data_IF_757699821096
#
_entry.id   IF_757699821096
#
_cell.length_a   1.000
_cell.length_b   1.000
_cell.length_c   1.000
_cell.angle_alpha   90.00
_cell.angle_beta   90.00
_cell.angle_gamma   90.00
#
_symmetry.space_group_name_H-M   'P 1'
#
loop_
_entity.id
_entity.type
_entity.pdbx_description
1 polymer ?
#
# COMPACT_ATOMS: atom_id res chain seq x y z
N UNK A 1 -17.08 43.27 -26.15
CA UNK A 1 -18.23 42.63 -26.68
C UNK A 1 -19.13 41.81 -25.29
N UNK A 2 -20.40 42.13 -25.71
CA UNK A 2 -21.24 41.74 -24.00
C UNK A 2 -22.02 40.86 -24.83
N UNK A 3 -22.23 39.28 -24.21
CA UNK A 3 -22.76 38.03 -24.61
C UNK A 3 -23.90 38.86 -24.65
N UNK A 4 -25.03 38.70 -25.80
CA UNK A 4 -26.26 38.49 -25.98
C UNK A 4 -26.92 37.24 -25.82
N UNK A 5 -27.21 36.66 -24.12
CA UNK A 5 -27.25 35.52 -23.62
C UNK A 5 -29.12 35.54 -23.79
N UNK A 6 -29.58 34.75 -25.13
CA UNK A 6 -31.15 34.99 -24.91
C UNK A 6 -31.79 34.37 -23.45
N UNK A 7 -32.27 35.47 -23.27
CA UNK A 7 -33.27 35.44 -21.95
C UNK A 7 -34.79 34.35 -21.72
N UNK A 8 -34.53 33.74 -21.07
CA UNK A 8 -35.39 32.43 -20.96
C UNK A 8 -35.93 32.49 -18.99
N UNK A 9 -37.19 32.98 -19.31
CA UNK A 9 -38.24 32.27 -17.80
C UNK A 9 -38.15 30.87 -17.35
N UNK A 10 -37.11 30.52 -16.26
CA UNK A 10 -37.15 28.94 -15.73
C UNK A 10 -38.18 28.40 -15.30
N UNK A 11 -39.25 28.95 -14.93
CA UNK A 11 -40.60 29.44 -14.47
C UNK A 11 -41.69 28.69 -15.46
N UNK A 12 -42.13 29.24 -16.84
CA UNK A 12 -42.79 29.33 -17.73
C UNK A 12 -42.34 29.18 -19.00
N UNK A 13 -41.16 29.50 -19.28
CA UNK A 13 -40.27 28.79 -20.47
C UNK A 13 -40.69 30.48 -21.95
N UNK A 14 -40.94 31.31 -21.20
CA UNK A 14 -41.33 32.65 -21.99
C UNK A 14 -40.23 33.27 -22.34
N UNK A 15 -40.20 33.67 -23.69
CA UNK A 15 -38.75 34.27 -24.40
C UNK A 15 -38.71 35.82 -24.47
N UNK A 16 -39.84 36.13 -24.18
CA UNK A 16 -40.25 37.45 -24.81
C UNK A 16 -40.76 38.24 -23.78
N UNK A 17 -40.84 39.64 -23.82
CA UNK A 17 -41.85 40.15 -22.14
C UNK A 17 -40.35 40.11 -21.20
N UNK A 18 -39.68 40.56 -21.07
CA UNK A 18 -38.36 40.48 -19.34
C UNK A 18 -38.41 42.38 -18.77
N UNK A 19 -38.68 42.37 -17.71
CA UNK A 19 -38.41 43.51 -17.40
C UNK A 19 -37.43 43.57 -16.00
N UNK A 20 -36.22 44.55 -16.55
CA UNK A 20 -35.08 44.45 -15.43
C UNK A 20 -35.07 44.85 -14.18
N UNK A 21 -35.30 44.40 -13.34
CA UNK A 21 -35.97 44.31 -12.03
C UNK A 21 -34.79 44.78 -11.11
N UNK A 22 -33.63 45.17 -11.05
CA UNK A 22 -32.47 45.66 -10.38
C UNK A 22 -31.28 44.58 -10.45
N UNK A 23 -30.92 44.70 -9.28
CA UNK A 23 -29.83 43.57 -9.22
C UNK A 23 -30.06 42.59 -7.88
N UNK A 24 -29.59 41.67 -7.46
CA UNK A 24 -29.60 40.74 -6.64
C UNK A 24 -28.91 41.15 -5.62
N UNK A 25 -28.60 40.68 -4.50
CA UNK A 25 -28.02 40.70 -2.87
C UNK A 25 -25.91 40.41 -3.51
N UNK A 26 -25.97 39.55 -4.80
CA UNK A 26 -24.63 39.69 -5.24
C UNK A 26 -24.30 40.36 -6.42
N UNK A 27 -25.30 41.45 -7.16
CA UNK A 27 -24.91 42.32 -7.80
C UNK A 27 -25.08 41.57 -9.02
N UNK A 28 -25.71 40.51 -9.71
CA UNK A 28 -26.66 39.85 -10.97
C UNK A 28 -27.60 40.74 -11.29
N UNK A 29 -27.40 40.81 -12.31
CA UNK A 29 -28.77 41.36 -12.93
C UNK A 29 -30.34 40.72 -12.58
N UNK A 30 -30.96 41.28 -12.29
CA UNK A 30 -32.42 40.26 -12.17
C UNK A 30 -33.68 40.70 -13.24
N UNK A 31 -34.38 39.73 -14.00
CA UNK A 31 -34.99 39.74 -14.97
C UNK A 31 -36.86 39.72 -14.35
N UNK A 32 -37.76 40.25 -14.03
CA UNK A 32 -39.22 40.02 -14.21
C UNK A 32 -39.78 39.64 -15.30
N UNK A 33 -40.31 38.07 -15.69
CA UNK A 33 -40.93 37.57 -16.39
C UNK A 33 -42.67 38.59 -16.46
N UNK A 34 -42.89 38.87 -17.58
CA UNK A 34 -44.39 39.64 -17.35
C UNK A 34 -45.26 39.02 -17.38
N UNK A 35 -45.05 37.36 -17.96
CA UNK A 35 -46.11 36.67 -18.47
C UNK A 35 -46.52 35.96 -16.64
N UNK A 36 -45.73 35.85 -16.22
CA UNK A 36 -45.61 34.54 -14.89
C UNK A 36 -45.14 35.55 -13.74
N UNK A 37 -44.58 36.64 -13.69
CA UNK A 37 -44.26 38.01 -12.64
C UNK A 37 -43.06 36.79 -11.45
N UNK A 38 -42.44 35.98 -12.30
CA UNK A 38 -40.88 35.25 -11.74
C UNK A 38 -40.42 35.71 -11.90
N UNK A 39 -39.61 36.54 -10.75
CA UNK A 39 -37.78 36.96 -10.68
C UNK A 39 -36.40 36.00 -10.96
N UNK A 40 -35.56 36.17 -11.69
CA UNK A 40 -34.68 35.51 -11.81
C UNK A 40 -33.58 35.64 -12.29
N UNK A 41 -32.66 35.64 -12.10
CA UNK A 41 -30.87 36.17 -12.37
C UNK A 41 -29.96 34.91 -13.49
N UNK A 42 -30.33 35.19 -14.73
CA UNK A 42 -29.34 34.42 -15.13
C UNK A 42 -27.97 34.14 -15.50
N UNK A 43 -27.48 35.15 -14.94
CA UNK A 43 -25.74 35.44 -15.40
C UNK A 43 -25.15 35.15 -13.58
N UNK A 44 -26.28 34.42 -12.78
CA UNK A 44 -25.90 34.49 -11.13
C UNK A 44 -25.57 32.80 -11.56
N UNK A 45 -24.07 32.39 -11.30
CA UNK A 45 -23.65 31.10 -11.24
C UNK A 45 -24.80 30.03 -9.95
N UNK A 46 -24.63 29.17 -10.35
CA UNK A 46 -25.58 27.50 -9.47
C UNK A 46 -24.70 27.45 -8.83
N UNK A 47 -24.48 28.05 -7.85
CA UNK A 47 -23.58 27.02 -6.29
C UNK A 47 -24.33 25.87 -6.40
N UNK A 48 -24.19 24.42 -6.90
CA UNK A 48 -24.59 23.66 -6.61
C UNK A 48 -23.72 23.34 -5.55
N UNK A 49 -24.63 23.90 -4.44
CA UNK A 49 -23.78 23.22 -2.85
C UNK A 49 -23.39 21.46 -2.61
N UNK A 50 -22.36 21.58 -3.06
CA UNK A 50 -22.13 20.36 -2.48
C UNK A 50 -22.36 19.58 -1.44
N UNK A 51 -23.16 18.42 -1.93
CA UNK A 51 -23.53 17.55 -0.48
C UNK A 51 -22.52 17.22 0.89
N UNK A 52 -23.27 17.62 1.57
CA UNK A 52 -22.02 17.44 2.77
C UNK A 52 -21.43 16.11 3.47
N UNK A 53 -22.24 14.90 2.97
CA UNK A 53 -21.97 13.60 2.91
C UNK A 53 -22.16 12.80 1.73
N UNK A 54 -21.43 11.80 1.50
CA UNK A 54 -21.29 10.75 0.11
C UNK A 54 -23.10 10.45 -0.02
N UNK A 55 -23.47 10.37 -1.29
CA UNK A 55 -24.18 9.40 -1.62
C UNK A 55 -24.48 7.83 -1.50
N UNK A 56 -25.44 7.42 -1.01
CA UNK A 56 -25.39 5.80 -0.92
C UNK A 56 -25.48 5.01 -2.32
N UNK A 57 -24.17 4.20 -2.68
CA UNK A 57 -24.13 3.30 -3.58
C UNK A 57 -24.88 2.56 -4.18
N UNK A 58 -25.64 2.06 -2.94
CA UNK A 58 -26.99 1.26 -3.70
C UNK A 58 -28.04 1.96 -4.23
N UNK A 59 -28.93 2.78 -3.40
CA UNK A 59 -29.99 3.35 -4.11
C UNK A 59 -29.43 4.92 -4.70
N UNK A 60 -28.81 5.87 -4.27
CA UNK A 60 -28.26 6.88 -4.43
C UNK A 60 -29.15 8.05 -3.90
N UNK A 61 -29.70 7.40 -2.42
CA UNK A 61 -30.24 8.33 -1.09
C UNK A 61 -28.95 9.16 -0.48
N UNK A 62 -29.68 10.38 0.61
CA UNK A 62 -28.58 11.07 0.99
C UNK A 62 -28.43 9.98 2.38
N UNK A 63 -27.49 10.01 2.79
CA UNK A 63 -26.57 9.74 4.07
C UNK A 63 -26.21 10.16 5.33
N UNK A 64 -26.28 10.12 6.40
CA UNK A 64 -25.88 10.74 7.60
C UNK A 64 -24.62 10.19 8.52
N UNK A 65 -23.89 11.20 8.77
CA UNK A 65 -22.63 10.69 9.74
C UNK A 65 -23.35 9.37 10.67
N UNK A 66 -22.94 8.60 10.89
CA UNK A 66 -22.63 7.54 12.09
C UNK A 66 -22.03 7.51 13.16
N UNK A 67 -21.24 7.45 12.41
CA UNK A 67 -19.68 7.33 13.38
C UNK A 67 -18.53 7.75 12.88
N UNK A 68 -17.59 8.28 13.87
CA UNK A 68 -16.63 9.35 13.16
C UNK A 68 -15.35 8.10 13.66
N UNK A 69 -14.79 7.78 13.10
CA UNK A 69 -13.20 6.89 13.96
C UNK A 69 -12.25 7.56 13.39
N UNK A 70 -11.10 7.06 13.77
CA UNK A 70 -9.59 7.30 13.56
C UNK A 70 -9.48 7.40 12.05
N UNK A 71 -9.63 6.61 11.93
CA UNK A 71 -9.28 6.51 10.48
C UNK A 71 -10.33 5.98 9.28
N UNK A 72 -11.32 6.30 9.15
CA UNK A 72 -12.53 6.04 8.70
C UNK A 72 -13.48 6.98 9.21
N UNK A 73 -14.62 6.91 8.32
CA UNK A 73 -16.30 7.81 8.78
C UNK A 73 -17.05 6.58 8.58
N UNK A 74 -17.96 6.22 9.04
CA UNK A 74 -19.01 5.25 8.69
C UNK A 74 -19.93 6.12 8.16
N UNK A 75 -20.70 6.46 7.14
CA UNK A 75 -21.72 6.72 6.67
C UNK A 75 -23.02 5.59 6.52
N UNK A 76 -24.16 5.97 6.80
CA UNK A 76 -25.58 5.18 7.17
C UNK A 76 -26.73 5.70 6.05
N UNK A 77 -27.13 5.18 5.07
CA UNK A 77 -28.08 5.33 4.31
C UNK A 77 -29.31 5.79 5.40
N UNK A 78 -30.04 6.78 4.47
CA UNK A 78 -31.13 7.60 5.58
C UNK A 78 -32.28 6.77 5.00
N UNK A 79 -32.72 6.31 4.46
CA UNK A 79 -33.31 5.04 3.99
C UNK A 79 -33.60 3.65 4.77
N UNK A 80 -34.23 3.83 5.10
CA UNK A 80 -34.61 2.37 6.27
C UNK A 80 -34.85 1.01 5.53
N UNK A 81 -35.55 1.03 4.13
CA UNK A 81 -35.17 -0.03 3.53
C UNK A 81 -33.85 -0.50 2.90
N UNK A 82 -33.44 0.29 2.70
CA UNK A 82 -31.64 0.46 2.07
C UNK A 82 -30.80 -0.16 3.44
N UNK A 83 -30.75 0.70 4.39
CA UNK A 83 -30.21 0.87 5.39
C UNK A 83 -28.48 0.49 5.40
N UNK A 84 -28.27 0.79 4.07
CA UNK A 84 -26.94 0.50 3.58
C UNK A 84 -25.71 1.07 4.62
N UNK A 85 -24.44 1.13 5.04
CA UNK A 85 -23.36 1.18 5.67
C UNK A 85 -22.09 1.73 4.70
N UNK A 86 -21.49 3.16 4.55
CA UNK A 86 -20.46 3.03 3.35
C UNK A 86 -19.02 3.60 4.82
N UNK A 87 -18.23 3.16 4.46
CA UNK A 87 -16.63 3.49 5.49
C UNK A 87 -15.67 4.14 4.72
N UNK A 88 -15.64 5.11 5.00
CA UNK A 88 -14.72 6.15 3.84
C UNK A 88 -13.61 6.30 4.31
N UNK A 89 -12.41 5.75 4.11
CA UNK A 89 -10.92 5.92 4.81
C UNK A 89 -10.77 7.56 4.88
N UNK A 90 -10.17 8.13 5.87
CA UNK A 90 -9.23 8.94 6.44
C UNK A 90 -8.05 8.89 6.25
N UNK A 91 -7.37 9.27 4.54
CA UNK A 91 -6.02 8.85 4.40
C UNK A 91 -4.88 9.75 5.03
N UNK A 92 -4.89 10.95 5.35
CA UNK A 92 -4.19 11.27 6.05
C UNK A 92 -4.10 11.39 7.73
N UNK A 93 -5.15 10.31 7.96
CA UNK A 93 -4.66 10.00 9.79
C UNK A 93 -4.15 8.10 9.36
N UNK A 94 -3.94 7.45 8.49
CA UNK A 94 -3.48 6.60 8.30
C UNK A 94 -1.91 6.91 8.44
N UNK A 95 -1.27 6.57 9.57
CA UNK A 95 0.43 6.45 9.38
C UNK A 95 0.88 6.12 8.32
N UNK A 96 1.94 5.72 7.80
CA UNK A 96 2.83 5.63 6.89
C UNK A 96 3.28 4.32 7.27
N UNK A 97 3.55 2.89 6.17
CA UNK A 97 3.87 1.68 6.86
C UNK A 97 5.56 1.70 7.17
N UNK A 98 6.10 1.01 8.16
CA UNK A 98 7.22 1.16 8.68
C UNK A 98 8.63 1.12 7.30
N UNK A 99 7.79 0.48 6.16
CA UNK A 99 8.57 0.03 5.23
C UNK A 99 9.09 1.36 4.66
N UNK A 100 8.33 2.51 4.76
CA UNK A 100 8.34 3.81 3.80
C UNK A 100 9.69 4.41 4.64
N UNK A 101 10.08 4.20 6.07
CA UNK A 101 11.18 5.09 6.89
C UNK A 101 12.29 3.97 7.15
N UNK A 102 13.31 4.09 5.89
CA UNK A 102 14.71 3.18 5.68
C UNK A 102 15.41 4.41 5.70
N UNK A 103 16.45 3.74 6.42
CA UNK A 103 17.60 4.96 6.45
C UNK A 103 18.83 4.59 6.21
N UNK A 104 19.85 5.12 5.27
CA UNK A 104 21.11 4.74 5.39
C UNK A 104 21.50 5.39 2.86
N UNK A 105 22.18 5.06 2.57
CA UNK A 105 22.77 4.68 1.63
C UNK A 105 22.00 4.27 0.13
N UNK A 106 22.16 5.42 -0.18
CA UNK A 106 21.35 5.40 -2.15
C UNK A 106 22.22 5.10 -3.26
N UNK A 107 23.34 4.95 -2.70
CA UNK A 107 24.56 4.43 -4.27
C UNK A 107 26.17 3.85 -3.28
N UNK A 108 26.69 3.12 -3.88
CA UNK A 108 27.51 2.49 -3.61
C UNK A 108 29.09 3.52 -3.48
N UNK A 109 28.55 4.81 -3.59
CA UNK A 109 30.20 5.57 -3.78
C UNK A 109 30.54 5.74 -2.49
N UNK A 110 32.09 6.04 -2.55
CA UNK A 110 32.66 6.20 -1.50
C UNK A 110 33.09 4.90 -0.38
N UNK A 111 32.59 3.63 -1.19
CA UNK A 111 33.27 2.12 -0.86
C UNK A 111 33.96 1.70 -0.45
N UNK A 112 35.19 1.32 0.22
CA UNK A 112 36.30 0.73 0.18
C UNK A 112 36.57 -0.36 -0.61
N UNK A 113 35.45 -1.17 -0.71
CA UNK A 113 35.61 -2.77 -1.19
C UNK A 113 34.81 -2.83 -2.69
N UNK A 114 35.13 -3.37 -3.46
CA UNK A 114 34.15 -3.47 -4.77
C UNK A 114 32.80 -3.86 -4.67
N UNK A 115 32.15 -3.29 -5.75
CA UNK A 115 31.02 -3.65 -5.40
C UNK A 115 30.28 -5.31 -5.77
N UNK A 116 31.01 -5.59 -5.99
CA UNK A 116 30.98 -7.49 -6.29
C UNK A 116 31.04 -8.15 -5.03
N UNK A 117 32.16 -7.55 -4.09
CA UNK A 117 31.89 -8.05 -2.90
C UNK A 117 31.27 -7.70 -2.30
N UNK A 118 30.66 -6.62 -2.10
CA UNK A 118 28.97 -6.29 -0.99
C UNK A 118 28.05 -7.19 -1.28
N UNK A 119 27.97 -7.12 -2.24
CA UNK A 119 26.70 -8.09 -3.25
C UNK A 119 26.96 -9.62 -2.72
N UNK A 120 28.32 -10.36 -3.01
CA UNK A 120 28.13 -11.60 -2.76
C UNK A 120 27.89 -11.61 -1.21
N UNK A 121 28.67 -10.94 -0.40
CA UNK A 121 27.89 -10.68 1.21
C UNK A 121 26.87 -10.48 1.30
N UNK A 122 25.94 -9.86 1.21
CA UNK A 122 24.34 -9.34 0.87
C UNK A 122 24.07 -10.69 0.38
N UNK A 123 24.19 -11.53 -0.38
CA UNK A 123 23.79 -12.41 -0.91
C UNK A 123 23.75 -13.87 0.08
N UNK A 124 25.21 -13.74 0.50
CA UNK A 124 25.14 -14.87 1.47
C UNK A 124 24.68 -14.66 2.54
N UNK A 125 24.38 -13.46 3.04
CA UNK A 125 23.40 -13.05 4.62
C UNK A 125 22.16 -13.45 3.95
N UNK A 126 21.74 -12.54 3.06
CA UNK A 126 20.06 -12.71 3.01
C UNK A 126 19.55 -14.10 2.32
N UNK A 127 20.57 -14.98 1.24
CA UNK A 127 19.83 -15.69 0.44
C UNK A 127 20.43 -16.90 1.84
N UNK A 128 22.22 -17.22 2.00
CA UNK A 128 22.48 -18.32 2.43
C UNK A 128 22.41 -18.02 4.01
N UNK A 129 21.77 -17.38 4.59
CA UNK A 129 21.30 -17.71 5.83
C UNK A 129 22.45 -16.84 7.08
N UNK A 130 23.32 -16.98 6.35
CA UNK A 130 25.16 -16.45 7.31
C UNK A 130 24.89 -16.14 7.90
N UNK A 131 25.87 -16.41 9.65
CA UNK A 131 26.24 -15.32 10.25
C UNK A 131 27.50 -14.29 9.66
N UNK A 132 27.45 -12.85 10.14
CA UNK A 132 28.51 -11.74 9.59
C UNK A 132 29.62 -11.81 9.83
N UNK A 133 29.68 -12.86 10.67
CA UNK A 133 31.29 -13.71 11.59
C UNK A 133 31.51 -14.63 10.32
N UNK A 134 30.60 -15.85 10.00
CA UNK A 134 30.68 -17.13 8.94
C UNK A 134 30.87 -15.85 7.30
N UNK A 135 30.60 -14.87 7.09
CA UNK A 135 30.36 -14.55 6.09
C UNK A 135 31.69 -13.71 5.97
N UNK A 136 32.25 -12.92 6.87
CA UNK A 136 34.24 -12.41 7.00
C UNK A 136 34.82 -13.65 6.67
N UNK A 137 34.58 -14.68 7.40
CA UNK A 137 35.72 -15.81 6.74
C UNK A 137 35.62 -16.64 5.73
N UNK A 138 34.51 -16.56 4.88
CA UNK A 138 34.41 -17.39 3.54
C UNK A 138 34.41 -16.10 2.93
N UNK A 139 34.62 -14.97 2.71
CA UNK A 139 35.44 -13.49 2.35
C UNK A 139 37.02 -13.79 2.46
N UNK A 140 37.46 -13.99 3.43
CA UNK A 140 38.71 -14.35 3.53
C UNK A 140 39.61 -15.44 2.88
N UNK A 141 38.97 -16.84 3.19
CA UNK A 141 38.94 -17.77 2.57
C UNK A 141 39.27 -18.00 1.35
N UNK A 142 37.57 -18.14 0.57
CA UNK A 142 37.22 -18.13 -0.57
C UNK A 142 38.02 -16.42 -1.86
N UNK A 143 37.72 -15.42 -1.23
CA UNK A 143 38.33 -14.46 -2.02
C UNK A 143 39.41 -13.41 -2.05
N UNK A 144 40.50 -14.20 -0.57
CA UNK A 144 41.56 -13.32 -0.08
C UNK A 144 41.15 -11.67 0.59
N UNK A 145 39.93 -12.04 0.83
CA UNK A 145 39.54 -10.49 1.04
C UNK A 145 39.19 -10.84 2.99
N UNK A 146 40.11 -9.43 2.79
CA UNK A 146 40.13 -8.93 4.95
C UNK A 146 39.04 -7.95 4.87
N UNK A 147 38.11 -8.32 5.45
CA UNK A 147 37.00 -7.56 5.40
C UNK A 147 36.13 -7.88 7.17
N UNK A 148 35.83 -6.88 8.16
CA UNK A 148 35.08 -7.62 9.31
C UNK A 148 33.67 -7.32 9.48
N UNK A 149 33.37 -8.34 10.23
CA UNK A 149 32.08 -8.74 10.47
C UNK A 149 31.22 -7.53 10.91
N UNK A 150 31.73 -6.32 11.10
CA UNK A 150 31.16 -4.70 11.48
C UNK A 150 31.12 -4.27 10.50
N UNK A 151 31.73 -3.99 9.26
CA UNK A 151 31.56 -3.67 7.94
C UNK A 151 30.42 -4.55 6.98
N UNK A 152 30.22 -5.80 7.53
CA UNK A 152 29.20 -6.49 6.54
C UNK A 152 28.15 -6.27 7.27
N UNK A 153 27.93 -5.84 8.64
CA UNK A 153 26.72 -5.98 9.13
C UNK A 153 26.45 -4.55 8.56
N UNK A 154 27.34 -3.65 8.39
CA UNK A 154 26.60 -2.08 8.02
C UNK A 154 26.31 -2.66 6.71
N UNK A 155 27.19 -2.96 5.70
CA UNK A 155 26.07 -2.65 4.06
C UNK A 155 24.89 -3.79 4.80
N UNK A 156 24.81 -4.69 5.33
CA UNK A 156 23.32 -5.14 5.43
C UNK A 156 22.15 -4.47 5.45
N UNK A 157 22.70 -3.02 6.71
CA UNK A 157 21.71 -2.56 7.16
C UNK A 157 21.76 -1.25 5.56
N UNK A 158 22.69 -0.49 5.49
CA UNK A 158 23.08 0.75 5.31
C UNK A 158 22.31 1.05 3.82
N UNK A 159 22.30 -0.08 3.21
CA UNK A 159 22.00 -0.21 1.58
C UNK A 159 20.56 -0.23 1.11
N UNK A 160 19.42 -0.65 2.35
CA UNK A 160 18.35 -0.62 2.53
C UNK A 160 17.53 0.10 1.38
N UNK A 161 18.00 1.78 1.68
CA UNK A 161 17.59 2.18 0.58
C UNK A 161 17.31 2.51 -0.72
N UNK A 162 18.68 2.39 -1.12
CA UNK A 162 19.50 1.57 -2.41
C UNK A 162 18.36 0.79 -3.18
N UNK A 163 18.34 -0.29 -2.80
CA UNK A 163 17.38 -1.32 -3.10
C UNK A 163 15.78 -1.25 -3.21
N UNK A 164 15.58 -0.49 -1.82
CA UNK A 164 13.94 0.20 -2.05
C UNK A 164 13.60 1.03 -3.11
N UNK A 165 14.63 2.40 -3.60
CA UNK A 165 14.56 2.72 -5.11
C UNK A 165 14.28 1.85 -6.17
N UNK A 166 14.78 0.64 -6.27
CA UNK A 166 15.38 -0.54 -7.14
C UNK A 166 13.52 -1.08 -7.24
N UNK A 167 13.14 -1.45 -6.36
CA UNK A 167 11.64 -1.92 -6.19
C UNK A 167 10.75 -0.51 -6.65
N UNK A 168 11.24 0.63 -5.84
CA UNK A 168 10.00 1.58 -6.60
C UNK A 168 10.25 1.96 -7.78
N UNK A 169 11.00 1.72 -8.39
CA UNK A 169 11.09 1.73 -10.10
C UNK A 169 10.46 0.23 -10.99
N UNK A 170 10.70 -0.79 -10.00
CA UNK A 170 10.12 -1.78 -11.02
C UNK A 170 8.43 -2.55 -10.34
N UNK A 171 8.29 -2.19 -9.70
CA UNK A 171 7.02 -2.32 -8.99
C UNK A 171 5.96 -1.87 -9.71
N UNK A 172 5.93 -0.79 -10.68
CA UNK A 172 5.20 -0.11 -11.18
C UNK A 172 5.15 -0.81 -12.50
N UNK A 173 6.14 -2.12 -12.77
CA UNK A 173 6.07 -2.56 -14.08
C UNK A 173 5.18 -3.92 -13.72
N UNK A 174 5.22 -4.53 -12.67
CA UNK A 174 4.14 -5.87 -12.24
C UNK A 174 2.56 -5.70 -11.89
N UNK A 175 2.57 -7.31 -12.64
CA UNK A 175 1.19 -7.23 -12.27
C UNK A 175 0.34 -8.02 -11.06
N UNK A 176 -0.38 -7.46 -10.37
CA UNK A 176 -0.46 -7.91 -8.59
C UNK A 176 -2.62 -8.35 -8.92
N UNK A 177 -3.14 -7.94 -9.87
CA UNK A 177 -4.94 -8.37 -10.14
C UNK A 177 -4.50 -10.02 -10.06
N UNK A 178 -4.39 -10.23 -9.00
CA UNK A 178 -4.72 -11.69 -8.27
C UNK A 178 -5.68 -12.08 -8.16
N UNK A 179 -6.30 -13.15 -7.99
CA UNK A 179 -7.46 -13.39 -7.27
C UNK A 179 -7.35 -12.88 -5.45
N UNK A 180 -5.91 -13.56 -5.11
CA UNK A 180 -6.38 -13.55 -3.48
C UNK A 180 -5.27 -12.78 -3.11
N UNK A 181 -4.98 -11.87 -2.06
CA UNK A 181 -3.50 -11.54 -1.06
C UNK A 181 -4.25 -12.26 0.26
N UNK A 182 -2.71 -12.66 0.61
CA UNK A 182 -2.69 -13.34 1.93
C UNK A 182 -2.04 -12.16 3.33
N UNK A 183 -2.49 -11.85 4.00
CA UNK A 183 -2.52 -11.15 5.07
C UNK A 183 -2.08 -11.83 6.30
N UNK A 184 -0.54 -11.44 7.12
CA UNK A 184 -0.98 -12.31 8.93
C UNK A 184 0.42 -11.31 9.11
N UNK A 185 0.40 -11.56 10.40
CA UNK A 185 1.07 -10.99 11.20
C UNK A 185 2.59 -12.20 12.24
N UNK A 186 3.47 -11.77 12.22
CA UNK A 186 3.99 -12.78 13.43
C UNK A 186 5.27 -11.90 14.06
N UNK A 187 5.49 -12.23 15.39
CA UNK A 187 6.60 -11.61 16.52
C UNK A 187 7.54 -11.35 15.90
N UNK A 188 8.69 -10.66 16.44
CA UNK A 188 10.03 -10.44 16.45
C UNK A 188 10.81 -9.87 17.47
N UNK A 189 12.12 -9.89 17.82
CA UNK A 189 12.52 -8.96 19.23
C UNK A 189 13.09 -8.22 18.85
N UNK A 190 13.28 -7.21 19.33
CA UNK A 190 14.19 -5.85 19.19
C UNK A 190 14.21 -5.33 20.47
N UNK A 191 15.61 -5.27 20.80
CA UNK A 191 16.12 -4.96 22.04
C UNK A 191 15.35 -6.09 22.68
N UNK A 192 15.68 -7.00 22.91
CA UNK A 192 14.92 -7.94 24.28
C UNK A 192 13.09 -7.76 24.29
N UNK A 193 12.16 -6.68 22.94
CA UNK A 193 11.54 -6.43 23.61
C UNK A 193 10.57 -7.37 22.22
N UNK A 194 8.99 -7.50 22.07
CA UNK A 194 8.55 -8.15 21.55
C UNK A 194 8.02 -7.21 20.69
N UNK A 195 7.52 -7.13 19.35
CA UNK A 195 7.45 -6.43 18.07
C UNK A 195 6.96 -7.55 17.55
N UNK A 196 5.51 -7.10 16.31
CA UNK A 196 4.73 -7.26 15.34
C UNK A 196 4.95 -6.74 14.26
N UNK A 197 5.35 -7.91 12.94
CA UNK A 197 5.85 -7.34 11.41
C UNK A 197 4.34 -8.64 11.25
N UNK A 198 3.56 -7.33 10.31
CA UNK A 198 2.33 -7.44 9.81
C UNK A 198 2.91 -7.77 8.30
N UNK A 199 2.66 -8.79 7.08
CA UNK A 199 3.43 -9.02 5.82
C UNK A 199 1.84 -9.07 5.11
N UNK A 200 2.09 -8.57 3.74
CA UNK A 200 0.89 -9.27 2.56
C UNK A 200 1.83 -9.56 1.83
N UNK A 201 1.09 -10.70 1.02
CA UNK A 201 1.82 -11.34 0.22
C UNK A 201 0.59 -11.66 -0.92
N UNK A 202 1.00 -11.54 -2.10
CA UNK A 202 0.28 -12.34 -3.67
C UNK A 202 0.54 -13.70 -3.58
N UNK A 203 -0.88 -14.13 -4.13
CA UNK A 203 -1.36 -15.76 -3.96
C UNK A 203 -0.64 -16.30 -5.23
N UNK A 204 -0.61 -15.85 -6.09
CA UNK A 204 -0.60 -16.31 -7.84
C UNK A 204 1.08 -16.19 -7.54
N UNK A 205 1.63 -14.86 -7.39
CA UNK A 205 3.60 -14.73 -7.67
C UNK A 205 4.26 -14.79 -6.98
N UNK A 206 3.27 -15.17 -5.51
CA UNK A 206 4.16 -15.43 -3.96
C UNK A 206 4.94 -13.70 -3.90
N UNK A 207 4.92 -12.51 -4.20
CA UNK A 207 5.66 -11.51 -4.25
C UNK A 207 4.91 -11.21 -2.50
N UNK A 208 5.81 -10.82 -1.81
CA UNK A 208 5.39 -9.80 -0.83
C UNK A 208 5.28 -7.75 -0.89
N UNK A 209 3.85 -8.30 -1.01
CA UNK A 209 3.82 -6.27 -1.12
C UNK A 209 4.26 -5.68 -0.36
N UNK A 210 4.09 -5.83 1.11
CA UNK A 210 4.37 -4.87 1.18
C UNK A 210 4.82 -5.23 3.32
N UNK A 211 5.04 -5.26 4.13
CA UNK A 211 5.37 -4.98 5.18
C UNK A 211 5.18 -3.81 6.50
N UNK A 212 4.74 -4.40 7.94
CA UNK A 212 4.64 -3.07 9.07
C UNK A 212 4.87 -3.23 9.77
N UNK A 213 6.47 -3.06 10.65
CA UNK A 213 6.59 -3.36 12.13
C UNK A 213 6.21 -2.66 13.10
N UNK A 214 5.86 -3.01 14.37
CA UNK A 214 4.93 -1.89 15.03
C UNK A 214 5.31 -2.95 16.53
N UNK A 215 5.62 -2.12 17.95
CA UNK A 215 5.03 -2.83 19.01
C UNK A 215 3.84 -3.18 19.21
N UNK A 216 2.77 -2.60 18.22
CA UNK A 216 1.48 -3.14 18.70
C UNK A 216 1.12 -3.96 17.55
N UNK A 217 0.05 -5.03 18.19
CA UNK A 217 -0.62 -5.52 17.36
C UNK A 217 -2.41 -5.33 17.69
N UNK A 218 -2.41 -4.16 16.83
CA UNK A 218 -4.05 -4.17 16.35
C UNK A 218 -4.18 -3.32 15.29
N UNK A 219 -5.95 -2.82 14.94
CA UNK A 219 -6.25 -2.66 13.39
C UNK A 219 -5.64 -1.48 13.16
N UNK A 220 -4.96 -0.68 13.21
CA UNK A 220 -4.13 0.42 13.38
C UNK A 220 -2.99 0.06 12.14
N UNK A 221 -2.53 -0.99 12.58
CA UNK A 221 -1.37 -1.46 12.20
C UNK A 221 -1.81 -2.25 10.52
N UNK A 222 -2.70 -2.68 10.48
CA UNK A 222 -3.45 -3.20 9.16
C UNK A 222 -3.92 -2.12 8.50
N UNK A 223 -4.30 -1.25 9.21
CA UNK A 223 -5.00 -0.02 8.39
C UNK A 223 -3.44 0.75 7.44
N UNK A 224 -2.39 0.64 8.39
CA UNK A 224 -0.99 1.03 7.51
C UNK A 224 -0.64 0.40 6.52
N UNK A 225 -0.53 -1.34 6.58
CA UNK A 225 -0.31 -1.95 5.88
C UNK A 225 -0.65 -1.79 4.67
N UNK A 226 -2.71 -2.34 4.77
CA UNK A 226 -3.34 -2.40 3.68
C UNK A 226 -3.29 -0.80 2.93
N UNK A 227 -3.13 0.37 3.57
CA UNK A 227 -2.91 1.75 2.67
C UNK A 227 -2.04 1.64 1.88
N UNK A 228 -0.72 1.20 2.24
CA UNK A 228 0.54 1.01 1.04
C UNK A 228 0.07 0.09 0.37
N UNK A 229 -0.51 -0.75 -0.13
CA UNK A 229 -0.37 -1.86 -0.96
C UNK A 229 -1.57 -1.90 -1.75
N UNK A 230 -2.59 -1.16 -1.31
CA UNK A 230 -3.77 -0.43 -1.97
C UNK A 230 -3.57 -0.01 -3.98
N UNK A 231 -2.85 0.45 -4.33
CA UNK A 231 -2.29 1.01 -5.29
C UNK A 231 -1.75 -0.20 -6.39
N UNK A 232 -1.48 -1.05 -5.56
CA UNK A 232 -0.59 -2.04 -6.37
C UNK A 232 -1.41 -2.97 -7.51
N UNK A 233 -2.52 -3.54 -7.33
CA UNK A 233 -3.38 -3.81 -7.91
C UNK A 233 -4.96 -3.83 -7.16
N UNK A 234 -5.57 -4.95 -7.43
CA UNK A 234 -7.12 -5.37 -7.02
C UNK A 234 -7.14 -7.03 -6.33
N UNK A 235 -6.91 -7.30 -5.85
CA UNK A 235 -7.75 -8.32 -5.40
C UNK A 235 -9.00 -8.83 -5.63
N UNK A 236 -9.52 -10.24 -5.58
CA UNK A 236 -11.14 -10.81 -5.56
C UNK A 236 -11.18 -11.02 -4.12
N UNK A 237 -10.63 -11.44 -3.28
CA UNK A 237 -10.53 -11.93 -1.90
C UNK A 237 -8.80 -11.36 -1.48
N UNK A 238 -9.37 -10.88 0.56
CA UNK A 238 -8.22 -10.91 1.42
C UNK A 238 -8.56 -11.65 2.43
N UNK A 239 -7.43 -13.11 2.65
CA UNK A 239 -7.08 -14.14 2.87
C UNK A 239 -6.09 -13.85 4.65
N UNK A 240 -6.96 -13.69 5.74
CA UNK A 240 -6.40 -13.95 6.76
C UNK A 240 -6.70 -14.61 7.63
N UNK A 241 -5.77 -14.78 9.01
CA UNK A 241 -5.81 -15.26 9.81
C UNK A 241 -7.61 -14.83 10.76
N UNK A 242 -8.43 -15.37 11.39
CA UNK A 242 -9.67 -15.12 12.17
C UNK A 242 -9.65 -13.46 13.14
N UNK A 243 -8.30 -13.40 13.29
CA UNK A 243 -7.92 -11.82 13.68
C UNK A 243 -8.64 -10.67 12.98
N UNK A 244 -9.78 -10.32 14.35
CA UNK A 244 -10.99 -9.21 13.93
C UNK A 244 -9.71 -7.71 13.62
N UNK A 245 -8.42 -7.56 13.52
CA UNK A 245 -7.95 -6.41 13.20
C UNK A 245 -8.46 -6.09 12.04
N UNK A 246 -8.06 -6.98 10.99
CA UNK A 246 -8.69 -6.75 9.66
C UNK A 246 -10.15 -6.50 9.21
N UNK A 247 -10.94 -7.32 9.76
CA UNK A 247 -12.13 -6.40 9.37
C UNK A 247 -12.80 -5.55 8.42
N UNK A 248 -11.88 -4.39 9.54
CA UNK A 248 -12.66 -2.81 8.91
C UNK A 248 -11.23 -2.69 7.98
N UNK A 249 -10.37 -2.48 8.15
CA UNK A 249 -8.99 -2.25 7.75
C UNK A 249 -8.94 -2.70 5.94
N UNK A 250 -9.72 -3.78 5.80
CA UNK A 250 -9.92 -4.45 4.22
C UNK A 250 -11.19 -3.93 3.53
N UNK A 251 -12.16 -3.68 4.52
CA UNK A 251 -13.28 -3.14 3.72
C UNK A 251 -13.21 -1.95 3.63
N UNK A 252 -12.26 -0.73 5.02
CA UNK A 252 -12.03 0.54 4.46
C UNK A 252 -11.24 0.92 3.24
N UNK A 253 -10.00 0.23 3.25
CA UNK A 253 -9.13 0.03 2.07
C UNK A 253 -9.36 -0.07 0.93
N UNK A 254 -9.34 -1.51 0.88
CA UNK A 254 -9.51 -1.99 -0.68
C UNK A 254 -10.53 -1.96 -1.06
N UNK A 255 -11.94 -2.15 -0.74
CA UNK A 255 -13.27 -1.50 -0.73
C UNK A 255 -14.08 -2.84 -0.26
N UNK A 256 -15.47 -2.68 -0.67
CA UNK A 256 -16.30 -3.76 -0.40
C UNK A 256 -16.36 -4.90 -1.54
N UNK A 257 -16.07 -4.70 -2.39
CA UNK A 257 -16.23 -5.40 -3.26
C UNK A 257 -14.85 -6.73 -3.36
N UNK A 258 -14.07 -6.76 -2.14
CA UNK A 258 -12.80 -7.62 -2.22
C UNK A 258 -13.54 -8.21 -0.38
N UNK A 259 -14.06 -9.80 -0.90
CA UNK A 259 -14.24 -10.40 -0.08
C UNK A 259 -13.06 -10.52 1.39
N UNK A 260 -13.70 -10.80 2.25
CA UNK A 260 -12.66 -10.76 3.03
C UNK A 260 -12.55 -12.82 3.87
N UNK A 261 -11.91 -13.30 3.80
CA UNK A 261 -12.26 -14.97 3.75
C UNK A 261 -11.18 -14.86 5.07
N UNK A 262 -11.62 -15.37 5.86
CA UNK A 262 -11.27 -15.80 7.70
C UNK A 262 -11.14 -17.32 7.15
N UNK A 263 -9.77 -17.91 7.12
CA UNK A 263 -9.57 -19.43 7.19
C UNK A 263 -10.55 -19.78 8.42
N UNK A 264 -11.21 -20.58 8.49
CA UNK A 264 -11.84 -21.46 9.54
C UNK A 264 -11.31 -22.99 10.44
N UNK A 265 -10.64 -23.52 9.21
CA UNK A 265 -9.79 -24.53 9.63
C UNK A 265 -9.15 -24.91 7.98
N UNK A 266 -7.95 -26.51 8.06
CA UNK A 266 -7.31 -26.43 6.54
C UNK A 266 -8.09 -27.41 6.32
N UNK A 267 -8.94 -27.41 6.01
CA UNK A 267 -10.29 -28.27 5.06
C UNK A 267 -10.87 -27.02 4.18
N UNK A 268 -10.53 -26.18 3.67
CA UNK A 268 -11.26 -25.16 2.58
C UNK A 268 -10.70 -25.10 1.43
N UNK A 269 -10.61 -25.00 0.62
CA UNK A 269 -10.25 -24.48 -0.44
C UNK A 269 -8.78 -23.87 -0.87
N UNK A 270 -9.20 -22.96 0.30
CA UNK A 270 -8.44 -21.53 0.24
C UNK A 270 -7.32 -21.73 1.33
N UNK A 271 -6.41 -21.90 1.80
CA UNK A 271 -5.56 -21.85 3.19
C UNK A 271 -4.75 -21.16 3.07
N UNK A 272 -4.42 -21.31 5.21
CA UNK A 272 -3.13 -20.03 4.73
C UNK A 272 -1.93 -20.39 4.57
N UNK A 273 -1.33 -21.81 3.66
CA UNK A 273 -0.36 -22.10 3.99
C UNK A 273 0.68 -21.11 2.99
N UNK A 274 0.29 -20.42 1.92
CA UNK A 274 1.24 -19.80 1.18
C UNK A 274 1.90 -18.87 2.14
N UNK A 275 1.06 -18.06 2.94
CA UNK A 275 1.36 -17.27 4.11
C UNK A 275 2.71 -17.28 5.09
N UNK A 276 2.19 -18.59 5.80
CA UNK A 276 2.57 -19.76 6.48
C UNK A 276 4.48 -20.34 6.00
N UNK A 277 4.28 -20.48 4.69
CA UNK A 277 5.54 -20.76 3.97
C UNK A 277 6.17 -19.98 4.01
N UNK A 278 5.86 -18.34 3.48
CA UNK A 278 6.60 -17.70 3.66
C UNK A 278 7.09 -17.25 4.95
N UNK A 279 5.94 -17.34 6.16
CA UNK A 279 6.79 -17.00 7.78
C UNK A 279 7.89 -17.94 8.16
N UNK A 280 7.76 -19.26 7.41
CA UNK A 280 9.10 -20.14 7.50
C UNK A 280 10.15 -19.89 7.03
N UNK A 281 10.18 -19.41 6.11
CA UNK A 281 11.73 -19.01 5.41
C UNK A 281 12.02 -17.73 6.46
N UNK A 282 11.02 -16.32 6.37
CA UNK A 282 11.87 -15.50 7.56
C UNK A 282 12.09 -15.79 8.44
N UNK A 283 11.25 -16.58 9.39
CA UNK A 283 11.83 -17.20 10.62
C UNK A 283 12.96 -17.97 10.63
N UNK A 284 13.55 -18.63 9.88
CA UNK A 284 14.59 -19.26 9.47
C UNK A 284 15.27 -18.01 9.43
N UNK A 285 15.39 -17.46 8.06
CA UNK A 285 16.28 -16.31 8.52
C UNK A 285 16.51 -14.87 9.78
N UNK A 286 15.19 -14.79 10.24
CA UNK A 286 15.22 -14.65 11.38
C UNK A 286 15.97 -14.89 12.90
N UNK A 287 16.01 -16.24 12.64
CA UNK A 287 16.66 -17.14 14.08
C UNK A 287 17.81 -16.48 14.06
N UNK A 288 18.44 -16.87 13.15
CA UNK A 288 20.20 -17.38 13.02
C UNK A 288 20.59 -15.46 12.95
N UNK A 289 19.81 -14.53 13.93
CA UNK A 289 19.82 -13.32 14.62
C UNK A 289 20.30 -12.98 15.69
N UNK A 290 19.69 -14.23 16.74
CA UNK A 290 18.79 -14.03 17.84
C UNK A 290 18.00 -12.58 18.08
N UNK A 291 17.58 -12.18 17.54
CA UNK A 291 17.04 -10.83 17.67
C UNK A 291 17.39 -9.46 17.05
N UNK A 292 16.96 -8.51 16.74
CA UNK A 292 17.57 -7.53 16.43
C UNK A 292 17.86 -6.23 17.09
N UNK A 293 18.80 -5.43 17.27
CA UNK A 293 19.05 -4.38 18.14
C UNK A 293 18.58 -2.93 18.35
N UNK A 294 18.06 -2.24 17.45
CA UNK A 294 17.28 -1.65 16.92
C UNK A 294 16.15 -1.30 16.20
N UNK A 295 15.13 -0.63 16.15
CA UNK A 295 13.82 -0.98 15.00
C UNK A 295 14.27 -0.17 13.67
N UNK A 296 15.22 0.63 13.92
CA UNK A 296 15.68 0.97 12.40
C UNK A 296 16.40 0.30 11.82
N UNK A 297 17.28 -0.57 12.77
CA UNK A 297 18.24 -1.49 12.14
C UNK A 297 17.35 -2.50 11.48
N UNK A 298 16.19 -3.09 12.36
CA UNK A 298 15.07 -4.29 12.28
C UNK A 298 14.75 -4.02 11.16
N UNK A 299 14.34 -2.67 10.41
CA UNK A 299 13.42 -2.35 9.53
C UNK A 299 14.15 -2.67 7.95
N UNK A 300 15.43 -1.96 8.10
CA UNK A 300 15.72 -1.83 7.39
C UNK A 300 16.18 -3.52 6.38
N UNK A 301 16.73 -4.38 7.90
CA UNK A 301 16.97 -5.78 7.36
C UNK A 301 16.28 -6.50 6.75
N UNK A 302 14.43 -6.25 7.46
CA UNK A 302 13.60 -6.64 7.07
C UNK A 302 13.39 -6.31 5.46
N UNK A 303 13.20 -4.79 4.83
CA UNK A 303 13.24 -4.20 4.05
C UNK A 303 14.37 -5.12 2.78
N UNK A 304 15.04 -5.18 3.16
CA UNK A 304 16.63 -6.24 2.62
C UNK A 304 16.19 -7.54 2.32
N UNK A 305 15.83 -7.98 3.24
CA UNK A 305 15.10 -9.63 3.15
C UNK A 305 13.86 -9.92 2.24
N UNK A 306 12.72 -9.04 2.33
CA UNK A 306 11.87 -9.00 1.11
C UNK A 306 12.29 -8.72 -0.18
N UNK A 307 13.37 -7.76 -0.44
CA UNK A 307 13.92 -7.16 -1.85
C UNK A 307 14.60 -8.48 -2.17
N UNK A 308 15.78 -9.10 -1.49
CA UNK A 308 16.31 -10.56 -1.70
C UNK A 308 15.18 -11.88 -1.90
N UNK A 309 14.09 -11.60 -1.31
CA UNK A 309 12.88 -12.72 -1.22
C UNK A 309 11.89 -12.66 -2.78
N UNK A 310 12.17 -11.24 -3.31
CA UNK A 310 10.89 -11.27 -4.38
C UNK A 310 11.99 -10.89 -5.66
N UNK A 311 13.22 -10.23 -5.98
CA UNK A 311 13.94 -10.05 -6.69
C UNK A 311 15.09 -10.79 -7.20
N UNK A 312 15.54 -11.28 -6.37
CA UNK A 312 17.05 -12.14 -6.40
C UNK A 312 16.76 -13.64 -6.16
N UNK A 313 15.75 -13.93 -5.40
CA UNK A 313 15.68 -15.44 -4.86
C UNK A 313 15.17 -16.43 -6.27
N UNK A 314 15.18 -17.37 -6.67
CA UNK A 314 14.83 -18.22 -7.33
C UNK A 314 13.29 -19.23 -5.93
N UNK A 315 12.55 -19.70 -6.97
CA UNK A 315 11.72 -20.51 -5.75
C UNK A 315 11.32 -21.32 -6.89
N UNK A 316 11.41 -22.83 -6.07
CA UNK A 316 10.95 -24.10 -6.56
C UNK A 316 9.60 -24.05 -6.72
N UNK A 317 8.84 -23.66 -5.97
CA UNK A 317 7.14 -23.49 -6.67
C UNK A 317 6.72 -22.67 -7.56
N UNK A 318 8.01 -21.89 -8.05
CA UNK A 318 7.76 -20.86 -9.27
C UNK A 318 8.23 -21.42 -10.26
N UNK A 319 9.21 -22.95 -10.13
CA UNK A 319 9.24 -23.21 -11.44
C UNK A 319 10.85 -22.25 -11.87
N UNK A 320 11.63 -22.44 -10.36
CA UNK A 320 12.61 -21.67 -10.56
C UNK A 320 12.77 -19.80 -11.08
N UNK A 321 11.22 -19.36 -10.75
CA UNK A 321 11.67 -18.09 -11.45
C UNK A 321 11.65 -17.10 -9.99
N UNK A 322 11.66 -16.12 -10.01
CA UNK A 322 11.42 -15.07 -8.39
C UNK A 322 10.04 -14.54 -8.89
N UNK A 323 9.65 -14.39 -7.30
CA UNK A 323 8.41 -13.39 -8.25
C UNK A 323 8.08 -12.15 -8.41
N UNK A 324 9.02 -11.59 -8.60
CA UNK A 324 9.09 -10.08 -9.63
C UNK A 324 8.99 -10.99 -11.15
N UNK A 325 9.66 -11.90 -11.41
CA UNK A 325 9.67 -12.37 -12.68
C UNK A 325 8.15 -12.84 -12.88
N UNK A 326 7.61 -13.73 -11.85
CA UNK A 326 6.21 -14.53 -11.94
C UNK A 326 5.12 -13.29 -11.97
N UNK A 327 4.99 -12.12 -11.78
CA UNK A 327 4.57 -10.91 -11.70
C UNK A 327 4.65 -10.10 -12.95
N UNK A 328 5.65 -10.92 -13.81
CA UNK A 328 5.22 -10.12 -15.16
C UNK A 328 6.42 -9.16 -15.24
N UNK A 329 7.89 -9.11 -14.27
CA UNK A 329 9.13 -8.69 -14.88
C UNK A 329 10.05 -9.33 -15.77
N UNK A 330 9.85 -8.53 -16.89
CA UNK A 330 10.63 -9.05 -17.94
C UNK A 330 11.96 -7.70 -18.25
N UNK A 331 12.86 -8.07 -18.22
CA UNK A 331 14.00 -6.93 -18.44
C UNK A 331 14.83 -7.47 -19.36
N UNK A 332 15.55 -6.17 -20.33
CA UNK A 332 16.20 -6.03 -21.26
C UNK A 332 17.49 -6.95 -20.95
N UNK A 333 18.80 -7.53 -21.58
CA UNK A 333 19.77 -7.86 -21.40
C UNK A 333 20.59 -6.10 -21.28
N UNK A 334 20.49 -4.97 -21.59
CA UNK A 334 21.02 -3.78 -20.98
C UNK A 334 20.40 -3.46 -19.83
N UNK A 335 18.95 -3.64 -19.46
CA UNK A 335 18.41 -3.27 -18.36
C UNK A 335 18.78 -3.64 -17.25
N UNK A 336 19.09 -5.18 -17.14
CA UNK A 336 19.46 -5.73 -16.06
C UNK A 336 21.18 -5.33 -15.24
N UNK A 337 21.58 -4.70 -16.58
CA UNK A 337 23.08 -4.16 -16.19
C UNK A 337 22.63 -2.65 -15.46
N UNK A 338 21.67 -2.11 -15.26
CA UNK A 338 21.27 -1.08 -14.52
C UNK A 338 20.97 -1.63 -12.87
N UNK A 339 20.06 -3.22 -12.91
CA UNK A 339 19.81 -3.83 -11.69
C UNK A 339 20.31 -4.86 -11.19
N UNK A 340 21.64 -4.49 -10.44
CA UNK A 340 22.50 -5.75 -9.99
C UNK A 340 21.60 -6.57 -8.99
N UNK A 341 21.18 -7.75 -9.37
CA UNK A 341 21.24 -8.51 -8.27
C UNK A 341 20.07 -9.37 -8.59
N UNK A 342 19.57 -8.45 -9.62
CA UNK A 342 17.78 -8.32 -9.98
C UNK A 342 18.05 -9.96 -10.91
N UNK A 343 16.85 -10.65 -11.16
CA UNK A 343 17.06 -12.45 -11.71
C UNK A 343 16.92 -12.07 -13.04
#
# INVERSE_FOLDING_TARGET
>A
MQKIVPLQCPKCNNKESFYRYGKDKDGYQKYLCRKCNHQFAPDRPTSKKKPKYPRCPVCGKATFLHHDYKYYSNYRCCDKKCNHSMFVPKPNNILPASMSKLVGKTDFKRMRYPVYIIFTALSMFYLGKNSFRNIAQILRVVNNVKVSHTTISNWCKKFAPYFNNIALELVPMLDFNSDEWHADETIVKIAGKKYYIWFIVDSETRFVLGFHLSPHRNSDQAFSLLNSVKDLGKPNAIVSDRYNAYNVPVKTVLGKNVKHIRVESFKDDISNNLIESFHHQFKAWYKTKQGFNSFESANNLISMFIFFYNFVRPHSSLNGLTPAQVAGLNLAAKEKRRYPLVA
#
